data_IF_562232731369
#
_entry.id   IF_562232731369
#
_cell.length_a   1.000
_cell.length_b   1.000
_cell.length_c   1.000
_cell.angle_alpha   90.00
_cell.angle_beta   90.00
_cell.angle_gamma   90.00
#
_symmetry.space_group_name_H-M   'P 1'
#
loop_
_entity.id
_entity.type
_entity.pdbx_description
1 polymer ?
#
# COMPACT_ATOMS: atom_id res chain seq x y z
N UNK A 1 -4.67 -15.55 -0.88
CA UNK A 1 -4.32 -14.67 0.53
C UNK A 1 -3.07 -14.86 1.01
N UNK A 2 -2.48 -13.86 1.07
CA UNK A 2 -1.61 -13.35 2.21
C UNK A 2 -1.42 -12.79 3.16
N UNK A 3 -0.72 -12.67 4.33
CA UNK A 3 -1.03 -11.71 5.09
C UNK A 3 0.76 -11.44 5.70
N UNK A 4 0.55 -10.31 5.72
CA UNK A 4 2.22 -9.35 5.74
C UNK A 4 2.01 -8.79 6.98
N UNK A 5 3.27 -8.47 7.90
CA UNK A 5 3.55 -8.26 9.39
C UNK A 5 4.43 -6.87 9.42
N UNK A 6 5.08 -6.43 9.92
CA UNK A 6 6.28 -5.32 10.07
C UNK A 6 6.00 -4.29 8.87
N UNK A 7 4.78 -3.69 8.09
CA UNK A 7 4.28 -3.02 7.78
C UNK A 7 3.49 -1.88 8.84
N UNK A 8 4.16 -1.14 9.88
CA UNK A 8 3.58 -0.13 10.38
C UNK A 8 2.67 0.81 10.04
N UNK A 9 1.79 1.32 10.34
CA UNK A 9 0.96 2.47 9.69
C UNK A 9 1.72 3.44 10.23
N UNK A 10 1.85 4.07 9.62
CA UNK A 10 2.79 5.74 9.30
C UNK A 10 1.58 7.10 9.97
N UNK A 11 1.02 7.11 9.59
CA UNK A 11 -0.28 7.96 9.75
C UNK A 11 -1.72 7.42 8.96
N UNK A 12 -3.15 7.92 9.76
CA UNK A 12 -4.26 7.56 10.09
C UNK A 12 -4.88 8.52 9.21
N UNK A 13 -6.08 8.37 8.85
CA UNK A 13 -7.25 8.54 8.66
C UNK A 13 -7.56 9.78 9.44
N UNK A 14 -8.95 10.83 9.44
CA UNK A 14 -9.69 11.64 10.50
C UNK A 14 -9.92 10.75 11.69
N UNK A 15 -9.92 11.46 12.85
CA UNK A 15 -10.68 10.82 13.45
C UNK A 15 -9.32 9.66 14.47
N UNK A 16 -8.25 9.66 13.70
CA UNK A 16 -7.06 8.22 14.09
C UNK A 16 -7.57 7.10 13.36
N UNK A 17 -8.29 6.73 12.71
CA UNK A 17 -9.26 5.35 12.08
C UNK A 17 -7.61 5.04 11.31
N UNK A 18 -7.55 3.66 12.15
CA UNK A 18 -6.63 3.10 11.08
C UNK A 18 -6.61 2.04 10.12
N UNK A 19 -8.25 1.60 10.15
CA UNK A 19 -8.29 0.46 9.23
C UNK A 19 -8.49 0.77 7.35
N UNK A 20 -8.08 0.24 6.57
CA UNK A 20 -8.54 0.88 5.29
C UNK A 20 -8.81 -0.75 4.78
N UNK A 21 -9.34 -0.26 3.73
CA UNK A 21 -9.72 -1.55 3.26
C UNK A 21 -10.06 -0.69 1.31
N UNK A 22 -9.90 -1.85 0.52
CA UNK A 22 -10.39 -1.20 -1.11
C UNK A 22 -9.04 -2.46 -1.91
N UNK A 23 -9.07 -2.36 -3.64
CA UNK A 23 -8.83 -3.00 -4.17
C UNK A 23 -7.54 -2.65 -4.91
N UNK A 24 -6.34 -3.55 -5.31
CA UNK A 24 -4.90 -3.05 -4.89
C UNK A 24 -4.71 -2.09 -6.51
N UNK A 25 -4.20 -1.16 -6.49
CA UNK A 25 -3.98 -0.63 -7.59
C UNK A 25 -1.67 -0.66 -7.40
N UNK A 26 -1.52 -1.86 -8.09
CA UNK A 26 0.07 -2.43 -7.78
C UNK A 26 1.10 -1.39 -8.55
N UNK A 27 1.78 -0.92 -7.73
CA UNK A 27 2.88 -0.04 -8.61
C UNK A 27 4.54 -0.87 -8.19
N UNK A 28 5.78 -0.73 -9.10
CA UNK A 28 6.71 -1.44 -8.77
C UNK A 28 8.14 -0.35 -9.05
N UNK A 29 8.70 0.10 -8.18
CA UNK A 29 9.64 0.60 -7.92
C UNK A 29 11.33 0.01 -7.80
N UNK A 30 12.05 0.79 -8.20
CA UNK A 30 13.39 0.01 -8.36
C UNK A 30 14.15 0.96 -9.04
N UNK A 31 15.57 -0.21 -8.87
CA UNK A 31 16.69 0.91 -10.21
C UNK A 31 16.55 0.38 -11.42
N UNK A 32 16.57 1.04 -12.51
CA UNK A 32 16.28 0.81 -13.91
C UNK A 32 16.31 1.89 -14.98
N UNK A 33 15.11 1.88 -15.79
CA UNK A 33 15.35 2.80 -17.03
C UNK A 33 13.63 2.56 -16.94
N UNK A 34 13.15 3.77 -16.80
CA UNK A 34 11.10 3.76 -16.37
C UNK A 34 10.95 3.60 -18.45
N UNK A 35 9.88 3.04 -18.15
CA UNK A 35 8.82 2.98 -19.02
C UNK A 35 8.86 3.74 -20.05
N UNK A 36 8.95 3.76 -21.74
CA UNK A 36 8.68 4.62 -22.21
C UNK A 36 7.99 6.03 -22.33
N UNK A 37 7.84 6.62 -22.22
CA UNK A 37 6.94 8.14 -22.52
C UNK A 37 7.41 9.53 -21.81
N UNK A 38 6.71 10.24 -21.94
CA UNK A 38 6.72 11.27 -21.12
C UNK A 38 7.76 11.52 -19.64
N UNK A 39 8.26 12.19 -19.86
CA UNK A 39 8.95 12.05 -17.92
C UNK A 39 7.87 12.32 -16.95
N UNK A 40 7.08 11.52 -16.16
CA UNK A 40 6.31 11.80 -14.92
C UNK A 40 6.72 11.63 -14.02
N UNK A 41 6.59 12.18 -12.84
CA UNK A 41 6.71 12.51 -11.35
C UNK A 41 6.30 10.93 -10.57
N UNK A 42 7.30 9.89 -10.08
CA UNK A 42 7.21 9.02 -9.31
C UNK A 42 5.76 8.73 -8.95
N UNK A 43 4.97 7.37 -9.13
CA UNK A 43 3.74 7.18 -8.44
C UNK A 43 2.09 7.81 -9.25
N UNK A 44 2.96 9.06 -10.21
CA UNK A 44 1.72 9.83 -10.57
C UNK A 44 0.80 9.03 -11.66
N UNK A 45 1.20 7.95 -12.32
CA UNK A 45 0.36 7.09 -12.93
C UNK A 45 -0.60 6.35 -11.94
N UNK A 46 -0.11 5.62 -10.95
CA UNK A 46 -1.23 4.79 -9.63
C UNK A 46 -1.99 5.76 -9.36
N UNK A 47 -1.44 6.98 -9.06
CA UNK A 47 -2.74 7.51 -8.38
C UNK A 47 -3.51 8.06 -9.68
N UNK A 48 -3.33 8.37 -10.72
CA UNK A 48 -4.04 8.44 -11.37
C UNK A 48 -4.61 7.18 -12.15
N UNK A 49 -4.89 6.01 -11.77
CA UNK A 49 -5.48 5.12 -12.10
C UNK A 49 -6.15 4.44 -11.07
N UNK A 50 -6.13 5.28 -9.49
CA UNK A 50 -6.88 4.95 -8.84
C UNK A 50 -7.76 5.83 -8.17
N UNK A 51 -8.51 5.07 -7.47
CA UNK A 51 -9.97 6.13 -6.75
C UNK A 51 -10.34 5.35 -5.08
N UNK A 52 -11.38 6.17 -4.86
CA UNK A 52 -12.24 5.88 -3.47
C UNK A 52 -11.85 4.41 -3.27
N UNK A 53 -12.27 3.36 -4.02
CA UNK A 53 -12.15 1.92 -4.12
C UNK A 53 -10.99 1.10 -4.08
N UNK A 54 -10.02 2.05 -3.46
CA UNK A 54 -8.37 1.92 -3.98
C UNK A 54 -7.60 1.97 -3.05
N UNK A 55 -6.48 0.71 -2.70
CA UNK A 55 -5.15 0.71 -2.11
C UNK A 55 -4.87 1.31 -3.52
N UNK A 56 -3.49 1.84 -3.04
CA UNK A 56 -1.93 1.77 -3.30
C UNK A 56 -1.15 0.93 -3.35
N UNK A 57 -1.13 0.12 -3.52
CA UNK A 57 0.78 -0.95 -2.95
C UNK A 57 1.92 -0.72 -4.04
N UNK A 58 2.77 -0.37 -3.05
CA UNK A 58 4.21 -0.06 -3.62
C UNK A 58 5.05 -0.81 -3.28
N UNK A 59 6.10 -2.05 -4.19
CA UNK A 59 6.94 -2.74 -4.20
C UNK A 59 7.95 -1.89 -4.03
N UNK A 60 8.92 -1.62 -3.67
CA UNK A 60 10.39 -0.87 -3.43
C UNK A 60 11.20 -1.81 -2.54
N UNK A 61 11.76 -3.12 -2.81
CA UNK A 61 12.51 -4.06 -2.53
C UNK A 61 14.08 -3.93 -3.29
N UNK A 62 14.64 -2.81 -3.76
CA UNK A 62 15.95 -3.06 -4.33
C UNK A 62 17.27 -3.15 -3.21
N UNK A 63 16.30 -2.81 -1.83
CA UNK A 63 18.19 -2.84 -0.71
C UNK A 63 18.12 -1.20 -1.13
N UNK A 64 18.12 -0.55 -1.86
CA UNK A 64 18.28 0.83 -2.02
C UNK A 64 17.38 2.08 -0.81
N UNK A 65 18.16 2.53 0.00
CA UNK A 65 17.42 3.70 0.62
C UNK A 65 17.49 5.30 -0.23
N UNK A 66 15.96 4.78 -0.44
CA UNK A 66 14.72 5.82 -1.68
C UNK A 66 13.73 5.68 -1.14
N UNK A 67 12.90 7.12 -1.26
CA UNK A 67 11.45 7.25 -0.45
C UNK A 67 10.72 6.49 -2.05
N UNK A 68 10.06 6.00 -1.80
CA UNK A 68 9.39 5.04 -2.67
C UNK A 68 8.16 5.74 -2.71
N UNK A 69 7.30 6.61 -1.73
CA UNK A 69 6.21 7.08 -1.47
C UNK A 69 6.19 8.65 -0.89
N UNK A 70 5.91 9.77 -0.82
CA UNK A 70 5.88 11.04 0.18
C UNK A 70 4.82 11.93 0.07
N UNK A 71 4.71 12.77 0.45
CA UNK A 71 4.12 14.06 0.98
C UNK A 71 3.21 14.42 0.05
N UNK A 72 3.68 14.75 -1.56
CA UNK A 72 3.12 15.28 -3.19
C UNK A 72 2.17 14.18 -3.59
N UNK A 73 3.10 12.63 -3.57
CA UNK A 73 2.40 11.73 -3.86
C UNK A 73 1.15 11.34 -2.89
N UNK A 74 1.13 11.61 -1.75
CA UNK A 74 0.25 11.34 -0.41
C UNK A 74 -1.27 12.48 -0.51
N UNK A 75 -0.76 13.89 -1.39
CA UNK A 75 -1.61 14.31 -1.28
C UNK A 75 -2.20 14.80 -2.40
N UNK A 76 -1.81 13.90 -3.27
CA UNK A 76 -2.44 13.30 -4.89
C UNK A 76 -3.37 12.43 -4.81
N UNK A 77 -3.56 11.16 -4.02
CA UNK A 77 -3.91 10.16 -3.39
C UNK A 77 -4.94 10.38 -2.46
N UNK A 78 -4.84 11.49 -1.57
CA UNK A 78 -6.07 12.37 -0.99
C UNK A 78 -7.02 12.71 -1.73
N UNK A 79 -6.81 13.47 -2.38
CA UNK A 79 -7.73 14.54 -3.03
C UNK A 79 -8.31 13.49 -3.97
N UNK A 80 -7.96 12.06 -4.20
CA UNK A 80 -8.49 11.50 -5.49
C UNK A 80 -9.76 10.39 -4.92
N UNK A 81 -9.62 10.40 -3.31
CA UNK A 81 -10.62 9.71 -2.31
C UNK A 81 -9.84 8.61 -2.12
N UNK A 82 -8.48 8.11 -2.40
CA UNK A 82 -7.78 6.64 -2.52
C UNK A 82 -8.33 6.22 -0.81
N UNK A 83 -8.15 5.27 -0.87
CA UNK A 83 -8.47 4.42 0.83
C UNK A 83 -7.44 4.53 1.52
N UNK A 84 -5.75 4.37 0.73
CA UNK A 84 -4.63 4.54 1.61
C UNK A 84 -3.53 3.64 0.88
N UNK A 85 -2.30 3.90 1.37
CA UNK A 85 -1.34 3.05 1.13
C UNK A 85 -0.43 2.61 1.70
N UNK A 86 -0.10 1.25 0.98
CA UNK A 86 0.29 0.19 1.37
C UNK A 86 1.90 0.15 0.39
N UNK A 87 2.64 0.36 1.19
CA UNK A 87 4.37 0.19 1.01
C UNK A 87 5.15 -0.37 1.36
N UNK A 88 5.85 -1.17 0.57
CA UNK A 88 7.28 -2.49 0.70
C UNK A 88 8.24 -1.55 0.72
N UNK A 89 8.89 -0.47 1.16
CA UNK A 89 10.10 0.34 0.94
C UNK A 89 9.85 1.52 1.83
N UNK A 90 10.78 2.83 1.72
CA UNK A 90 10.89 4.01 2.53
C UNK A 90 9.91 4.63 2.20
N UNK A 91 9.24 5.19 3.24
CA UNK A 91 8.32 6.59 3.24
C UNK A 91 9.18 7.97 3.30
N UNK A 92 8.51 8.83 2.63
CA UNK A 92 9.50 10.22 3.02
C UNK A 92 8.06 11.18 3.72
N UNK A 93 8.58 12.36 4.00
CA UNK A 93 7.43 13.27 4.52
C UNK A 93 6.58 12.55 5.26
N UNK A 94 6.47 12.37 6.37
CA UNK A 94 5.49 11.53 6.87
C UNK A 94 4.85 12.43 7.75
N UNK A 95 5.48 13.77 8.41
CA UNK A 95 4.16 14.45 8.84
C UNK A 95 3.85 15.47 8.23
N UNK A 96 4.14 15.50 6.77
CA UNK A 96 3.08 15.49 6.12
C UNK A 96 1.83 14.64 5.57
N UNK A 97 2.03 13.47 5.76
CA UNK A 97 1.09 12.58 5.39
C UNK A 97 0.07 12.33 6.86
N UNK A 98 0.80 12.58 8.13
CA UNK A 98 0.23 13.02 9.15
C UNK A 98 -1.04 14.04 9.06
N UNK A 99 -0.21 15.04 8.74
CA UNK A 99 -1.39 16.42 8.35
C UNK A 99 -2.20 16.62 7.62
N UNK A 100 -2.22 15.72 6.53
CA UNK A 100 -2.88 15.29 5.47
C UNK A 100 -3.87 14.14 5.92
N UNK A 101 -3.79 13.82 7.94
CA UNK A 101 -4.79 12.61 7.89
C UNK A 101 -5.06 11.48 7.02
N UNK A 102 -3.96 11.04 6.02
CA UNK A 102 -4.21 9.81 4.92
C UNK A 102 -3.39 8.56 5.74
N UNK A 103 -4.11 7.75 5.65
CA UNK A 103 -3.89 6.12 6.01
C UNK A 103 -2.59 5.62 4.89
N UNK A 104 -1.24 5.66 5.52
CA UNK A 104 0.09 5.34 4.76
C UNK A 104 0.40 4.15 5.78
N UNK A 105 0.82 3.00 5.40
CA UNK A 105 1.89 2.06 5.89
C UNK A 105 2.91 1.83 4.96
N UNK A 106 3.92 1.37 5.81
CA UNK A 106 5.23 1.52 5.33
C UNK A 106 6.31 0.64 5.56
N UNK A 107 7.82 0.12 5.53
CA UNK A 107 8.70 -0.82 6.06
C UNK A 107 9.09 0.34 6.68
N UNK A 108 9.92 1.23 6.25
CA UNK A 108 10.69 2.29 7.16
C UNK A 108 10.73 3.62 6.64
N UNK A 109 11.17 4.76 7.08
CA UNK A 109 11.28 5.86 6.70
C UNK A 109 12.47 6.35 6.46
N UNK A 110 12.53 7.21 5.19
CA UNK A 110 14.01 8.03 4.73
C UNK A 110 13.74 9.33 4.47
N UNK A 111 14.69 10.26 4.83
CA UNK A 111 15.10 11.72 3.88
C UNK A 111 15.50 11.40 2.84
N UNK A 112 15.87 10.22 2.44
CA UNK A 112 16.25 10.02 0.40
C UNK A 112 15.39 10.32 -0.36
N UNK A 113 15.53 10.71 -1.39
CA UNK A 113 14.59 11.43 -2.53
C UNK A 113 14.94 10.41 -3.65
N UNK A 114 13.78 9.52 -4.62
CA UNK A 114 13.78 8.21 -5.13
C UNK A 114 14.52 8.88 -6.62
N UNK A 115 14.39 10.45 -7.27
CA UNK A 115 15.15 10.93 -8.27
C UNK A 115 16.60 10.77 -7.81
N UNK A 116 17.00 10.01 -9.14
CA UNK A 116 18.60 9.19 -9.62
C UNK A 116 19.01 8.27 -9.14
N UNK A 117 17.73 7.70 -8.09
CA UNK A 117 17.91 6.11 -7.37
C UNK A 117 17.15 5.31 -7.86
N UNK A 118 15.55 5.32 -7.42
CA UNK A 118 14.89 4.21 -7.92
C UNK A 118 13.85 5.14 -9.31
N UNK A 119 12.98 4.57 -9.73
CA UNK A 119 11.92 4.68 -11.17
C UNK A 119 11.11 3.82 -11.30
N UNK A 120 9.52 4.25 -11.67
CA UNK A 120 8.23 3.49 -11.64
C UNK A 120 8.92 2.56 -12.70
N UNK A 121 9.00 1.32 -11.98
CA UNK A 121 9.04 0.39 -13.69
C UNK A 121 8.18 -0.30 -13.99
N UNK A 122 6.74 -0.33 -13.14
CA UNK A 122 5.56 -0.19 -14.03
C UNK A 122 4.47 -0.22 -12.94
N UNK A 123 3.40 0.05 -13.29
CA UNK A 123 1.71 -0.14 -12.79
C UNK A 123 0.90 -0.69 -13.61
N UNK A 124 0.14 -1.31 -12.08
CA UNK A 124 -1.01 -2.65 -12.66
C UNK A 124 -0.20 -3.76 -13.14
N UNK A 125 0.57 -4.01 -12.38
CA UNK A 125 1.75 -4.95 -13.06
C UNK A 125 1.96 -5.83 -11.41
N UNK A 126 1.99 -7.41 -11.19
CA UNK A 126 2.18 -8.02 -10.06
C UNK A 126 3.39 -7.73 -9.66
N UNK A 127 3.30 -7.08 -7.85
CA UNK A 127 4.00 -7.15 -7.26
C UNK A 127 4.69 -8.12 -5.42
N UNK A 128 5.55 -7.71 -5.02
CA UNK A 128 6.05 -8.54 -3.93
C UNK A 128 5.76 -7.68 -3.38
N UNK A 129 5.43 -8.48 -2.11
CA UNK A 129 5.24 -7.85 -0.26
C UNK A 129 6.13 -8.96 0.60
N UNK A 130 7.09 -8.44 0.84
CA UNK A 130 7.58 -9.32 2.02
C UNK A 130 6.83 -9.31 3.52
N UNK A 131 6.98 -10.47 4.05
CA UNK A 131 6.30 -10.92 5.46
C UNK A 131 7.54 -10.84 6.16
N UNK A 132 7.40 -10.69 7.35
CA UNK A 132 8.53 -10.51 8.54
C UNK A 132 9.46 -11.45 9.03
N UNK A 133 8.66 -12.69 8.58
CA UNK A 133 9.00 -13.98 9.59
C UNK A 133 9.71 -15.37 8.13
N UNK A 134 10.04 -14.26 7.27
CA UNK A 134 10.94 -14.78 5.57
C UNK A 134 9.48 -15.32 5.33
N UNK A 135 9.37 -15.29 3.87
CA UNK A 135 8.36 -15.40 2.74
C UNK A 135 7.79 -14.08 2.25
N UNK A 136 7.71 -13.95 0.99
CA UNK A 136 6.60 -13.26 0.18
C UNK A 136 5.32 -13.43 -0.01
N UNK A 137 4.84 -12.26 -0.46
CA UNK A 137 3.30 -12.63 -0.88
C UNK A 137 3.32 -11.43 -2.37
N UNK A 138 2.95 -12.47 -3.38
CA UNK A 138 2.72 -11.64 -4.84
C UNK A 138 1.35 -11.18 -4.71
N UNK A 139 1.13 -10.13 -4.87
CA UNK A 139 -0.35 -8.87 -4.90
C UNK A 139 -0.39 -8.50 -6.39
N UNK A 140 -1.27 -8.95 -6.80
CA UNK A 140 -2.04 -8.90 -8.21
C UNK A 140 -2.75 -7.67 -8.34
N UNK A 141 -2.99 -6.99 -9.32
CA UNK A 141 -3.43 -6.11 -9.95
C UNK A 141 -4.91 -6.12 -9.30
N UNK A 142 -5.60 -5.22 -8.22
CA UNK A 142 -7.39 -5.96 -8.17
C UNK A 142 -7.41 -6.77 -7.25
N UNK A 143 -6.59 -7.62 -6.15
CA UNK A 143 -6.64 -8.08 -4.97
C UNK A 143 -7.18 -7.38 -3.80
N UNK A 144 -8.03 -7.50 -3.04
CA UNK A 144 -8.02 -7.13 -2.11
C UNK A 144 -6.73 -6.75 -0.97
N UNK A 145 -7.29 -5.63 -0.33
CA UNK A 145 -6.39 -5.23 0.52
C UNK A 145 -7.02 -5.09 1.87
N UNK A 146 -7.12 -5.68 2.73
CA UNK A 146 -7.12 -4.79 3.99
C UNK A 146 -6.08 -4.42 5.08
N UNK A 147 -5.90 -3.22 5.57
CA UNK A 147 -4.89 -3.18 6.62
C UNK A 147 -5.29 -2.46 8.02
N UNK A 148 -4.63 -2.98 9.23
CA UNK A 148 -5.08 -2.20 10.14
C UNK A 148 -3.23 -2.16 10.80
N UNK A 149 -3.04 -2.17 12.03
CA UNK A 149 -2.18 -1.82 13.15
C UNK A 149 -1.60 -3.02 13.19
N UNK A 150 -2.08 -4.26 13.08
CA UNK A 150 -1.61 -5.31 13.17
C UNK A 150 -1.20 -6.02 12.34
N UNK A 151 -1.66 -6.12 11.00
CA UNK A 151 -1.39 -6.69 9.77
C UNK A 151 -1.70 -6.21 8.54
N UNK A 152 -1.37 -6.40 6.95
CA UNK A 152 -2.02 -6.20 5.83
C UNK A 152 -1.78 -7.41 5.55
N UNK A 153 -3.47 -7.43 4.91
CA UNK A 153 -4.02 -8.71 4.57
C UNK A 153 -4.31 -8.72 2.87
N UNK A 154 -3.55 -9.57 2.09
CA UNK A 154 -3.79 -9.28 0.45
C UNK A 154 -4.85 -10.66 0.50
N UNK A 155 -6.21 -10.64 -0.45
CA UNK A 155 -7.01 -11.44 -0.96
C UNK A 155 -7.26 -11.70 -2.02
N UNK A 156 -7.35 -12.66 -3.08
CA UNK A 156 -7.52 -12.78 -4.47
C UNK A 156 -9.29 -12.64 -4.51
N UNK A 157 -9.61 -12.14 -5.57
CA UNK A 157 -10.72 -12.12 -5.97
C UNK A 157 -11.69 -13.96 -5.56
N UNK A 158 -11.05 -14.41 -6.28
CA UNK A 158 -12.01 -15.80 -6.11
C UNK A 158 -11.64 -16.15 -4.84
N UNK A 159 -10.92 -15.91 -3.65
CA UNK A 159 -11.36 -16.43 -2.08
C UNK A 159 -12.07 -15.20 -1.18
N UNK A 160 -12.43 -14.40 -1.86
CA UNK A 160 -13.30 -12.93 -0.97
C UNK A 160 -14.72 -13.31 0.01
N UNK A 161 -15.56 -13.67 -1.02
CA UNK A 161 -17.10 -14.10 -0.52
C UNK A 161 -16.40 -15.38 0.71
N UNK A 162 -15.86 -16.40 0.18
CA UNK A 162 -15.50 -17.95 1.38
C UNK A 162 -14.76 -17.23 2.50
N UNK A 163 -14.06 -15.89 2.44
CA UNK A 163 -13.10 -15.59 3.51
C UNK A 163 -14.32 -14.51 4.22
N UNK A 164 -15.04 -13.64 3.88
CA UNK A 164 -15.87 -13.09 4.62
C UNK A 164 -17.08 -14.09 5.27
N UNK A 165 -17.77 -14.90 4.56
CA UNK A 165 -18.52 -15.82 5.54
C UNK A 165 -17.77 -16.26 6.40
N UNK A 166 -16.86 -16.49 6.40
CA UNK A 166 -16.04 -17.07 7.39
C UNK A 166 -15.79 -16.41 8.48
N UNK A 167 -15.18 -15.34 8.31
CA UNK A 167 -15.14 -14.18 9.47
C UNK A 167 -16.40 -13.84 9.78
N UNK A 168 -17.39 -13.58 8.89
CA UNK A 168 -18.75 -13.41 9.42
C UNK A 168 -19.25 -14.49 10.76
N UNK A 169 -18.60 -15.96 10.58
CA UNK A 169 -19.05 -16.56 11.31
C UNK A 169 -18.14 -16.92 13.05
N UNK A 170 -17.36 -15.91 12.69
CA UNK A 170 -16.11 -15.66 14.02
C UNK A 170 -16.12 -14.73 14.67
N UNK A 171 -16.52 -14.02 13.78
CA UNK A 171 -17.45 -12.28 14.96
C UNK A 171 -18.42 -12.34 15.69
N UNK A 172 -19.63 -13.46 14.96
CA UNK A 172 -21.21 -13.77 15.52
C UNK A 172 -20.89 -14.86 16.85
N UNK A 173 -19.53 -15.88 16.58
CA UNK A 173 -19.30 -16.91 17.45
C UNK A 173 -18.87 -16.22 18.78
N UNK A 174 -18.00 -14.97 18.53
CA UNK A 174 -16.88 -14.33 19.65
C UNK A 174 -18.12 -13.35 20.35
N UNK A 175 -19.28 -12.86 18.96
CA UNK A 175 -20.33 -11.73 19.88
C UNK A 175 -21.36 -12.26 21.39
N UNK A 176 -21.08 -13.60 20.75
CA UNK A 176 -22.36 -14.93 21.60
C UNK A 176 -21.42 -14.89 22.88
N UNK A 177 -19.79 -14.85 23.25
CA UNK A 177 -18.96 -15.49 24.15
C UNK A 177 -18.97 -14.33 25.02
N UNK A 178 -19.18 -12.90 24.71
CA UNK A 178 -18.92 -11.61 25.52
C UNK A 178 -20.20 -11.01 25.77
#
# INVERSE_FOLDING_TARGET
>A
TGVVTGLPQRSSAPGGVSRIAGRAVTMKVGPGTPPPGPPKHLGCTAIEQAGADNVIVVEQRSGLEAGCWGGLLTLGAKVRGVAGVVADGPLRDVDEAMAYEFPVFSRSLTSRTARGRVVELGVQVPVTIGATQGGEVTVMPGDYVLADRSAVIFISPDNIERLLEAAEMIVAKEAAMA
#
